data_IF_141119579354
#
_entry.id   IF_141119579354
#
_cell.length_a   1.000
_cell.length_b   1.000
_cell.length_c   1.000
_cell.angle_alpha   90.00
_cell.angle_beta   90.00
_cell.angle_gamma   90.00
#
_symmetry.space_group_name_H-M   'P 1'
#
loop_
_entity.id
_entity.type
_entity.pdbx_description
1 polymer ?
#
# COMPACT_ATOMS: atom_id res chain seq x y z
N UNK A 1 -11.40 -14.88 -1.37
CA UNK A 1 -12.10 -15.14 -2.06
C UNK A 1 -10.62 -14.36 -2.71
N UNK A 2 -10.67 -14.46 -4.15
CA UNK A 2 -9.37 -14.16 -5.00
C UNK A 2 -8.81 -12.71 -4.56
N UNK A 3 -7.50 -12.36 -4.46
CA UNK A 3 -6.84 -11.25 -3.92
C UNK A 3 -7.29 -10.26 -5.44
N UNK A 4 -7.01 -8.75 -4.74
CA UNK A 4 -6.99 -7.89 -5.75
C UNK A 4 -5.46 -7.92 -6.52
N UNK A 5 -4.68 -8.46 -7.51
CA UNK A 5 -3.74 -8.18 -8.15
C UNK A 5 -3.01 -6.54 -8.31
N UNK A 6 -2.41 -5.81 -7.90
CA UNK A 6 -2.63 -4.04 -8.08
C UNK A 6 -0.93 -3.71 -8.30
N UNK A 7 -1.16 -3.35 -9.46
CA UNK A 7 0.71 -2.56 -9.97
C UNK A 7 0.10 -1.28 -9.59
N UNK A 8 1.86 -0.22 -9.12
CA UNK A 8 1.85 0.51 -9.11
C UNK A 8 3.06 1.24 -10.48
N UNK A 9 2.46 2.26 -10.37
CA UNK A 9 3.01 3.50 -11.37
C UNK A 9 3.57 4.80 -10.86
N UNK A 10 4.84 4.39 -10.27
CA UNK A 10 5.42 5.91 -9.76
C UNK A 10 5.30 5.74 -8.13
N UNK A 11 6.77 4.81 -7.77
CA UNK A 11 6.14 4.57 -6.04
C UNK A 11 6.75 5.75 -5.57
N UNK A 12 6.15 7.15 -5.48
CA UNK A 12 5.74 8.50 -4.92
C UNK A 12 5.35 8.26 -3.32
N UNK A 13 5.11 9.51 -2.67
CA UNK A 13 4.41 9.81 -1.52
C UNK A 13 3.05 8.80 -1.62
N UNK A 14 2.25 8.92 -2.71
CA UNK A 14 1.11 8.32 -2.95
C UNK A 14 1.46 7.01 -2.44
N UNK A 15 2.32 6.59 -3.62
CA UNK A 15 2.45 4.69 -3.26
C UNK A 15 2.60 4.00 -1.86
N UNK A 16 3.56 4.91 -1.02
CA UNK A 16 4.04 4.84 0.27
C UNK A 16 2.83 5.20 0.91
N UNK A 17 1.94 5.86 0.96
CA UNK A 17 0.90 5.92 2.46
C UNK A 17 -0.45 4.85 1.50
N UNK A 18 -0.04 4.57 0.54
CA UNK A 18 -1.57 3.68 0.09
C UNK A 18 -0.41 2.31 0.69
N UNK A 19 0.24 1.59 -0.08
CA UNK A 19 1.38 0.57 0.78
C UNK A 19 0.70 0.32 2.21
N UNK A 20 1.63 1.43 3.01
CA UNK A 20 1.37 1.44 4.39
C UNK A 20 -0.08 1.09 5.28
N UNK A 21 -0.74 1.99 4.43
CA UNK A 21 -2.58 1.44 4.51
C UNK A 21 -3.09 0.63 4.67
N UNK A 22 -2.36 -0.25 3.29
CA UNK A 22 -2.71 -1.35 3.21
C UNK A 22 -2.56 -2.90 4.14
N UNK A 23 -1.20 -2.55 4.58
CA UNK A 23 -0.15 -3.03 6.19
C UNK A 23 -0.92 -2.75 6.76
N UNK A 24 -1.71 -1.79 7.70
CA UNK A 24 -1.69 -1.18 8.75
C UNK A 24 -3.54 -1.35 8.78
N UNK A 25 -4.23 -1.69 8.05
CA UNK A 25 -6.07 -1.63 7.70
C UNK A 25 -5.79 -3.43 7.61
N UNK A 26 -5.21 -3.98 7.61
CA UNK A 26 -5.08 -5.18 6.53
C UNK A 26 -5.96 -6.73 7.34
N UNK A 27 -5.94 -6.05 8.87
CA UNK A 27 -6.65 -6.50 9.60
C UNK A 27 -7.60 -6.49 10.31
N UNK A 28 -7.91 -5.03 9.61
CA UNK A 28 -9.48 -4.37 10.58
C UNK A 28 -10.85 -5.49 10.77
N UNK A 29 -11.51 -5.33 11.17
CA UNK A 29 -12.98 -5.71 11.26
C UNK A 29 -13.78 -5.07 9.96
N UNK A 30 -14.29 -6.26 9.43
CA UNK A 30 -15.08 -5.64 8.32
C UNK A 30 -15.98 -4.60 8.71
N UNK A 31 -16.81 -4.44 10.09
CA UNK A 31 -17.46 -3.48 10.32
C UNK A 31 -17.25 -2.29 11.39
N UNK A 32 -15.80 -2.09 11.27
CA UNK A 32 -15.16 -1.22 12.07
C UNK A 32 -15.21 0.45 11.46
N UNK A 33 -15.19 0.89 12.46
CA UNK A 33 -14.87 2.59 11.83
C UNK A 33 -13.07 3.28 11.53
N UNK A 34 -13.08 3.01 9.91
CA UNK A 34 -11.90 3.51 9.87
C UNK A 34 -11.61 4.65 9.13
N UNK A 35 -10.89 5.75 9.82
CA UNK A 35 -10.84 7.38 9.38
C UNK A 35 -10.50 7.16 8.03
N UNK A 36 -11.19 7.57 7.11
CA UNK A 36 -10.70 7.94 5.72
C UNK A 36 -10.97 6.65 4.51
N UNK A 37 -11.77 5.75 5.43
CA UNK A 37 -12.57 4.71 4.70
C UNK A 37 -14.00 4.34 4.59
N UNK A 38 -14.57 4.59 3.71
CA UNK A 38 -15.82 4.25 4.00
C UNK A 38 -16.59 3.26 4.50
N UNK A 39 -15.57 2.45 3.57
CA UNK A 39 -16.00 0.29 4.34
C UNK A 39 -14.81 -0.17 3.90
N UNK A 40 -14.36 -0.78 5.33
CA UNK A 40 -13.30 -1.84 5.15
C UNK A 40 -13.36 -2.69 4.51
N UNK A 41 -14.81 -3.30 4.13
CA UNK A 41 -14.87 -4.35 3.02
C UNK A 41 -15.52 -3.78 2.10
N UNK A 42 -15.20 -3.61 0.73
CA UNK A 42 -16.40 -2.77 -0.11
C UNK A 42 -16.19 -3.55 -1.49
N UNK A 43 -17.81 -4.22 -1.95
CA UNK A 43 -17.91 -5.36 -3.41
C UNK A 43 -17.65 -6.67 -2.66
N UNK A 44 -17.23 -6.83 -1.63
CA UNK A 44 -17.04 -8.45 -0.94
C UNK A 44 -15.26 -8.59 -1.00
N UNK A 45 -14.33 -7.53 -1.16
CA UNK A 45 -13.15 -7.03 -1.29
C UNK A 45 -12.64 -6.87 0.55
N UNK A 46 -11.76 -6.95 1.15
CA UNK A 46 -11.35 -6.37 2.07
C UNK A 46 -10.06 -5.25 1.75
N UNK A 47 -9.69 -4.47 2.67
CA UNK A 47 -8.90 -3.75 2.20
C UNK A 47 -7.15 -4.88 2.40
N UNK A 48 -7.28 -5.92 3.33
CA UNK A 48 -6.02 -6.97 2.91
C UNK A 48 -6.07 -8.16 2.05
N UNK A 49 -7.17 -7.58 1.09
CA UNK A 49 -6.95 -8.15 -0.01
C UNK A 49 -6.58 -7.39 -1.32
N UNK A 50 -6.04 -6.27 -1.19
CA UNK A 50 -5.15 -5.75 -1.70
C UNK A 50 -3.91 -6.09 -2.16
N UNK A 51 -3.10 -6.98 -3.31
CA UNK A 51 -1.71 -7.45 -3.38
C UNK A 51 -1.02 -6.78 -4.02
N UNK A 52 0.64 -6.27 -3.64
CA UNK A 52 1.10 -5.76 -4.88
C UNK A 52 2.17 -6.64 -5.41
N UNK A 53 1.70 -6.55 -6.57
CA UNK A 53 2.45 -7.49 -7.73
C UNK A 53 3.45 -7.50 -8.27
N UNK A 54 3.45 -5.99 -8.71
CA UNK A 54 4.40 -5.33 -9.81
C UNK A 54 4.34 -3.90 -9.08
N UNK A 55 5.47 -2.85 -9.72
CA UNK A 55 5.65 -1.53 -9.60
C UNK A 55 7.14 -0.79 -10.60
N UNK A 56 6.81 0.06 -10.59
CA UNK A 56 7.55 0.84 -11.77
C UNK A 56 7.92 2.41 -11.41
N UNK A 57 9.07 2.31 -11.72
CA UNK A 57 9.58 3.59 -11.26
C UNK A 57 11.11 3.89 -12.04
N UNK A 58 11.68 5.10 -11.96
CA UNK A 58 12.69 5.64 -12.86
C UNK A 58 13.49 6.19 -11.89
N UNK A 59 13.29 6.17 -10.93
CA UNK A 59 14.15 6.76 -9.76
C UNK A 59 15.25 5.26 -9.31
N UNK A 60 16.35 5.74 -9.53
CA UNK A 60 17.88 5.03 -9.41
C UNK A 60 17.95 4.23 -8.03
N UNK A 61 17.37 5.22 -7.08
CA UNK A 61 17.23 4.86 -5.39
C UNK A 61 16.16 4.43 -5.08
N UNK A 62 15.08 3.74 -5.89
CA UNK A 62 14.24 3.07 -6.05
C UNK A 62 14.27 1.14 -6.96
N UNK A 63 14.85 1.69 -8.31
CA UNK A 63 14.78 0.79 -9.54
C UNK A 63 15.61 -0.19 -8.29
N UNK A 64 15.22 -1.83 -8.55
CA UNK A 64 16.05 -2.56 -8.32
C UNK A 64 15.93 -3.09 -6.92
N UNK A 65 14.88 -2.35 -6.35
CA UNK A 65 14.54 -2.67 -4.80
C UNK A 65 13.44 -3.23 -4.76
N UNK A 66 13.36 -3.88 -3.52
CA UNK A 66 11.65 -4.58 -3.13
C UNK A 66 10.62 -3.37 -3.06
N UNK A 67 9.18 -3.50 -3.07
CA UNK A 67 8.38 -2.29 -2.85
C UNK A 67 8.53 -1.67 -1.76
N UNK A 68 8.76 -2.80 -0.68
CA UNK A 68 8.66 -2.48 0.96
C UNK A 68 9.99 -1.49 1.23
N UNK A 69 11.28 -1.39 0.49
CA UNK A 69 12.34 -0.70 0.74
C UNK A 69 11.71 0.59 -0.18
N UNK A 70 11.18 1.02 -1.43
CA UNK A 70 12.01 1.42 -2.35
C UNK A 70 10.60 2.84 -1.88
N UNK A 71 9.32 2.54 -1.26
CA UNK A 71 8.57 3.31 -0.94
C UNK A 71 8.93 4.08 0.36
N UNK A 72 10.15 4.02 0.97
CA UNK A 72 11.02 5.23 1.91
C UNK A 72 11.79 5.51 1.72
N UNK A 73 12.30 5.27 -0.10
CA UNK A 73 13.44 6.14 -0.50
C UNK A 73 13.69 7.11 -0.95
N UNK A 74 14.41 8.33 -0.65
CA UNK A 74 14.40 9.95 -1.20
C UNK A 74 13.72 9.44 -2.64
N UNK A 75 13.25 10.89 -2.67
CA UNK A 75 12.34 11.73 -2.18
C UNK A 75 11.51 11.62 -1.23
N UNK A 76 10.76 10.29 -1.58
CA UNK A 76 9.44 9.84 -0.48
C UNK A 76 9.58 10.59 0.81
N UNK A 77 8.83 11.39 1.48
CA UNK A 77 9.11 11.83 2.40
C UNK A 77 7.51 11.91 3.55
N UNK A 78 7.01 11.03 3.24
CA UNK A 78 5.52 10.95 3.86
C UNK A 78 5.59 10.11 5.43
N UNK A 79 4.73 10.47 6.13
CA UNK A 79 4.80 9.88 7.31
C UNK A 79 4.93 8.60 7.37
N UNK A 80 5.75 7.95 8.00
CA UNK A 80 5.90 6.40 8.10
C UNK A 80 4.42 6.34 9.31
N UNK A 81 4.34 4.89 9.17
CA UNK A 81 2.62 4.80 10.11
C UNK A 81 2.39 3.54 10.45
N UNK A 82 3.13 2.24 9.09
CA UNK A 82 3.33 1.23 9.35
C UNK A 82 4.64 0.29 8.91
N UNK A 83 5.01 -0.53 9.63
CA UNK A 83 6.11 -1.59 8.67
C UNK A 83 5.45 -2.47 7.63
N UNK A 84 5.94 -2.45 6.80
CA UNK A 84 5.66 -2.86 5.09
C UNK A 84 6.78 -4.12 5.44
N UNK A 85 6.58 -5.69 5.40
CA UNK A 85 7.72 -6.82 5.36
C UNK A 85 8.02 -6.79 4.32
#
# INVERSE_FOLDING_TARGET
MPKIKTAIIGVGNCASALVQGVYFYKDVDDNAFVPGLMHPRLGGYHVGDIEFVAAFDIDKNKVGLDLSQAIFQKPNCTLRFADVP
#
